data_IF_407691907691
#
_entry.id   IF_407691907691
#
_cell.length_a   1.000
_cell.length_b   1.000
_cell.length_c   1.000
_cell.angle_alpha   90.00
_cell.angle_beta   90.00
_cell.angle_gamma   90.00
#
_symmetry.space_group_name_H-M   'P 1'
#
loop_
_entity.id
_entity.type
_entity.pdbx_description
1 polymer ?
#
# COMPACT_ATOMS: atom_id res chain seq x y z
N UNK A 1 -9.06 -15.50 -26.83
CA UNK A 1 -8.38 -16.21 -25.39
C UNK A 1 -7.08 -16.01 -25.74
N UNK A 2 -6.79 -15.19 -24.27
CA UNK A 2 -5.08 -15.28 -24.01
C UNK A 2 -4.94 -16.51 -23.12
N UNK A 3 -3.58 -17.16 -23.17
CA UNK A 3 -3.24 -18.17 -22.61
C UNK A 3 -1.38 -17.47 -22.21
N UNK A 4 -1.23 -18.45 -20.76
CA UNK A 4 -0.06 -17.98 -20.31
C UNK A 4 0.56 -19.58 -18.90
N UNK A 5 1.42 -19.61 -18.54
CA UNK A 5 1.57 -20.58 -17.21
C UNK A 5 1.13 -20.36 -16.45
N UNK A 6 2.05 -18.80 -15.94
CA UNK A 6 1.37 -18.51 -14.39
C UNK A 6 0.35 -17.29 -15.42
N UNK A 7 -0.80 -16.54 -13.92
CA UNK A 7 -1.25 -15.69 -14.25
C UNK A 7 -1.25 -14.80 -13.00
N UNK A 8 -0.42 -13.75 -12.60
CA UNK A 8 0.03 -13.12 -11.49
C UNK A 8 -1.84 -12.26 -11.27
N UNK A 9 -2.19 -11.89 -10.02
CA UNK A 9 -3.55 -11.30 -10.11
C UNK A 9 -2.99 -10.47 -8.86
N UNK A 10 -2.70 -8.96 -9.53
CA UNK A 10 -2.62 -7.58 -8.85
C UNK A 10 -0.97 -7.22 -8.80
N UNK A 11 -1.04 -6.09 -9.67
CA UNK A 11 0.33 -5.24 -9.76
C UNK A 11 0.05 -4.36 -8.57
N UNK A 12 0.53 -5.00 -7.67
CA UNK A 12 0.93 -4.45 -6.20
C UNK A 12 2.03 -4.87 -6.19
N UNK A 13 3.23 -4.11 -5.17
CA UNK A 13 4.73 -4.40 -5.10
C UNK A 13 4.99 -5.85 -5.12
N UNK A 14 4.07 -6.87 -4.41
CA UNK A 14 4.48 -8.30 -4.58
C UNK A 14 4.17 -9.03 -6.18
N UNK A 15 3.09 -8.71 -6.55
CA UNK A 15 2.61 -8.93 -8.14
C UNK A 15 4.25 -8.54 -9.03
N UNK A 16 4.36 -7.26 -8.80
CA UNK A 16 5.38 -6.76 -9.51
C UNK A 16 6.59 -7.42 -9.59
N UNK A 17 7.47 -7.46 -7.98
CA UNK A 17 8.47 -8.50 -8.31
C UNK A 17 8.50 -9.29 -8.44
N UNK A 18 7.42 -10.48 -8.21
CA UNK A 18 7.03 -11.64 -8.69
C UNK A 18 7.02 -11.62 -10.05
N UNK A 19 6.38 -10.77 -10.87
CA UNK A 19 6.16 -10.58 -12.27
C UNK A 19 7.88 -9.68 -12.93
N UNK A 20 8.85 -9.49 -12.38
CA UNK A 20 9.91 -9.15 -12.99
C UNK A 20 10.54 -10.15 -13.12
N UNK A 21 10.93 -10.99 -11.57
CA UNK A 21 11.48 -12.41 -11.40
C UNK A 21 11.62 -13.30 -12.14
N UNK A 22 10.32 -13.59 -12.89
CA UNK A 22 9.66 -14.40 -13.85
C UNK A 22 10.10 -13.95 -15.42
N UNK A 23 10.02 -12.14 -15.39
CA UNK A 23 10.78 -11.89 -16.78
C UNK A 23 12.06 -11.90 -16.65
N UNK A 24 12.76 -11.79 -15.48
CA UNK A 24 14.24 -12.22 -15.44
C UNK A 24 14.77 -13.58 -16.37
N UNK A 25 13.82 -14.45 -15.18
CA UNK A 25 14.07 -15.82 -15.46
C UNK A 25 13.75 -16.53 -16.99
N UNK A 26 13.10 -15.47 -18.16
CA UNK A 26 12.11 -16.06 -18.93
C UNK A 26 11.17 -16.91 -19.39
N UNK A 27 10.61 -16.75 -17.98
CA UNK A 27 9.14 -17.70 -17.68
C UNK A 27 8.06 -17.09 -18.38
N UNK A 28 6.72 -17.67 -18.36
CA UNK A 28 5.81 -17.68 -19.22
C UNK A 28 5.10 -17.06 -18.37
N UNK A 29 4.61 -15.44 -18.25
CA UNK A 29 4.11 -15.16 -17.38
C UNK A 29 2.88 -14.34 -18.00
N UNK A 30 1.63 -13.71 -17.16
CA UNK A 30 0.60 -12.42 -17.38
C UNK A 30 0.58 -11.73 -15.86
N UNK A 31 1.01 -10.63 -16.01
CA UNK A 31 0.14 -9.82 -14.99
C UNK A 31 -0.98 -8.77 -15.38
N UNK A 32 -2.03 -8.87 -14.38
CA UNK A 32 -3.24 -8.34 -14.53
C UNK A 32 -3.46 -7.45 -13.41
N UNK A 33 -3.69 -6.07 -13.40
CA UNK A 33 -4.26 -4.74 -12.39
C UNK A 33 -5.36 -4.39 -12.60
N UNK A 34 -6.33 -4.27 -11.31
CA UNK A 34 -7.56 -4.13 -11.55
C UNK A 34 -8.03 -2.37 -11.67
N UNK A 35 -6.83 -1.58 -10.88
CA UNK A 35 -6.85 -0.45 -11.57
C UNK A 35 -6.00 0.34 -12.77
N UNK A 36 -6.82 1.15 -13.19
CA UNK A 36 -6.24 1.85 -14.31
C UNK A 36 -4.50 2.41 -13.75
N UNK A 37 -3.85 2.06 -12.60
CA UNK A 37 -2.80 2.22 -12.37
C UNK A 37 -2.08 1.18 -11.49
N UNK A 38 -1.02 0.88 -11.76
CA UNK A 38 -0.10 -0.03 -10.53
C UNK A 38 0.52 0.47 -9.21
N UNK A 39 1.20 -0.45 -8.87
CA UNK A 39 1.43 0.06 -7.70
C UNK A 39 0.63 -0.83 -6.44
N UNK A 40 -0.38 -1.13 -6.58
CA UNK A 40 -1.54 -1.10 -5.91
C UNK A 40 -1.96 0.03 -4.20
N UNK A 41 -1.28 -0.90 -2.66
CA UNK A 41 -1.32 0.14 -2.34
C UNK A 41 0.08 1.18 -2.00
N UNK A 42 0.78 1.09 -2.88
CA UNK A 42 1.78 2.45 -3.03
C UNK A 42 1.45 3.15 -4.19
N UNK A 43 1.10 4.21 -3.89
CA UNK A 43 0.72 5.70 -4.12
C UNK A 43 1.66 6.73 -3.99
N UNK A 44 1.55 7.84 -4.66
CA UNK A 44 2.27 8.80 -4.62
C UNK A 44 2.18 9.82 -5.66
N UNK A 45 1.57 10.92 -4.65
CA UNK A 45 0.86 12.39 -5.80
C UNK A 45 2.17 13.07 -6.01
N UNK A 46 1.90 13.95 -7.30
CA UNK A 46 2.80 14.80 -7.98
C UNK A 46 2.54 15.88 -7.69
N UNK A 47 3.24 17.02 -7.14
CA UNK A 47 3.43 18.26 -7.19
C UNK A 47 4.39 19.06 -7.48
N UNK A 48 4.57 20.18 -8.47
CA UNK A 48 6.16 20.54 -8.57
C UNK A 48 7.22 20.23 -8.84
N UNK A 49 7.36 18.41 -9.11
CA UNK A 49 8.21 17.87 -9.46
C UNK A 49 8.77 16.62 -8.31
N UNK A 50 7.97 16.99 -7.22
CA UNK A 50 7.83 16.53 -5.84
C UNK A 50 6.92 15.29 -5.96
N UNK A 51 7.19 14.19 -5.51
CA UNK A 51 6.11 12.87 -5.19
C UNK A 51 5.83 12.64 -3.77
N UNK A 52 4.94 12.45 -3.29
CA UNK A 52 4.29 12.56 -1.81
C UNK A 52 3.39 10.88 -1.67
N UNK A 53 4.23 10.37 -0.99
CA UNK A 53 3.32 9.10 -0.66
C UNK A 53 1.84 8.92 0.52
N UNK A 54 1.06 8.41 -0.56
CA UNK A 54 -0.27 8.55 0.09
C UNK A 54 -0.54 7.32 0.83
N UNK A 55 0.51 6.44 0.49
CA UNK A 55 0.45 4.79 0.96
C UNK A 55 1.25 4.97 2.35
N UNK A 56 1.94 3.49 1.58
CA UNK A 56 3.63 3.37 2.79
C UNK A 56 4.29 4.54 2.32
N UNK A 57 5.06 5.22 3.33
CA UNK A 57 6.02 6.21 2.82
C UNK A 57 7.46 6.03 3.63
N UNK A 58 7.35 4.78 4.67
CA UNK A 58 8.53 4.77 5.73
C UNK A 58 9.10 3.04 5.45
N UNK A 59 10.30 2.25 5.32
CA UNK A 59 11.00 1.66 5.87
C UNK A 59 12.29 1.60 6.72
N UNK A 60 12.40 0.37 7.52
CA UNK A 60 13.33 0.33 8.33
C UNK A 60 14.68 -0.10 8.33
N UNK A 61 15.74 0.00 9.10
CA UNK A 61 16.98 -0.99 9.31
C UNK A 61 16.30 -2.23 9.83
N UNK A 62 16.68 -3.45 9.10
CA UNK A 62 16.37 -4.89 9.29
C UNK A 62 15.32 -5.38 8.54
N UNK A 63 15.09 -4.86 7.43
CA UNK A 63 14.49 -4.96 6.54
C UNK A 63 14.88 -5.21 5.36
N UNK A 64 15.29 -6.54 5.18
CA UNK A 64 16.99 -6.79 3.83
C UNK A 64 16.46 -6.79 2.74
N UNK A 65 15.02 -7.57 2.32
CA UNK A 65 14.61 -7.19 0.89
C UNK A 65 14.04 -6.46 0.40
N UNK A 66 13.56 -5.10 0.93
CA UNK A 66 13.28 -4.12 0.77
C UNK A 66 14.60 -3.12 0.33
N UNK A 67 15.46 -3.39 1.24
CA UNK A 67 16.92 -2.64 0.98
C UNK A 67 17.55 -3.16 -0.13
N UNK A 68 17.49 -4.24 -0.63
CA UNK A 68 18.10 -4.85 -1.53
C UNK A 68 17.39 -4.66 -2.85
N UNK A 69 16.21 -4.63 -3.11
CA UNK A 69 15.28 -4.22 -3.69
C UNK A 69 16.01 -2.88 -4.48
N UNK A 70 15.98 -1.54 -3.15
CA UNK A 70 16.74 -0.31 -3.74
C UNK A 70 17.93 -0.13 -4.21
N UNK A 71 18.65 -1.03 -3.13
CA UNK A 71 19.93 -1.18 -3.78
C UNK A 71 20.04 -1.90 -5.48
N UNK A 72 19.22 -2.74 -6.10
CA UNK A 72 19.24 -3.51 -6.67
C UNK A 72 19.02 -2.30 -8.02
N UNK A 73 17.63 -1.66 -7.92
CA UNK A 73 16.60 -0.44 -8.59
C UNK A 73 17.63 0.72 -8.99
N UNK A 74 18.17 1.01 -7.76
CA UNK A 74 18.72 2.28 -7.56
C UNK A 74 18.32 3.82 -7.28
N UNK A 75 17.63 3.70 -6.75
CA UNK A 75 16.81 4.92 -5.95
C UNK A 75 17.81 5.01 -4.75
N UNK A 76 17.83 6.71 -4.67
CA UNK A 76 18.67 7.32 -3.23
C UNK A 76 17.20 7.06 -2.20
N UNK A 77 17.75 6.55 -0.83
CA UNK A 77 17.08 6.65 0.05
C UNK A 77 17.75 7.82 0.57
N UNK A 78 16.74 8.46 2.15
CA UNK A 78 16.88 9.58 2.90
C UNK A 78 16.39 9.32 4.23
N UNK A 79 17.17 9.81 5.65
CA UNK A 79 16.23 9.71 6.68
C UNK A 79 14.80 10.51 6.84
N UNK A 80 14.06 10.25 7.36
CA UNK A 80 13.06 10.64 7.90
C UNK A 80 13.61 11.80 8.91
N UNK A 81 12.70 13.54 8.07
CA UNK A 81 13.19 14.44 9.01
C UNK A 81 12.65 14.13 10.47
N UNK A 82 13.34 14.23 11.80
CA UNK A 82 12.60 15.03 13.27
C UNK A 82 13.17 15.60 14.14
N UNK A 83 13.50 16.56 13.45
CA UNK A 83 14.66 17.45 14.52
C UNK A 83 13.95 18.77 14.59
N UNK A 84 13.99 19.33 15.75
CA UNK A 84 12.87 20.48 16.31
C UNK A 84 12.18 19.74 17.44
N UNK A 85 11.40 20.50 18.00
CA UNK A 85 9.95 20.28 19.04
C UNK A 85 8.78 19.66 18.05
N UNK A 86 8.22 18.47 18.81
CA UNK A 86 7.55 17.98 18.44
C UNK A 86 6.28 18.91 18.87
N UNK A 87 4.71 18.68 18.46
CA UNK A 87 3.28 19.33 19.04
C UNK A 87 2.51 18.11 19.21
N UNK A 88 1.68 18.55 20.63
CA UNK A 88 0.70 17.55 20.95
C UNK A 88 -0.62 18.51 21.54
N UNK A 89 -1.89 17.97 20.55
CA UNK A 89 -3.06 18.87 20.46
C UNK A 89 -3.62 17.86 22.09
N UNK A 90 -4.76 18.10 22.83
CA UNK A 90 -5.48 17.53 23.59
C UNK A 90 -6.88 17.09 23.36
N UNK A 91 -7.70 16.88 23.63
CA UNK A 91 -8.84 16.43 23.97
C UNK A 91 -9.60 17.79 23.68
N UNK A 92 -9.04 18.65 24.38
CA UNK A 92 -9.64 20.00 23.98
C UNK A 92 -9.85 20.99 23.12
N UNK A 93 -8.00 20.76 21.88
CA UNK A 93 -7.60 21.17 20.85
C UNK A 93 -6.50 22.73 21.51
N UNK A 94 -5.98 22.38 22.56
CA UNK A 94 -4.99 22.99 23.15
C UNK A 94 -3.57 22.41 22.66
N UNK A 95 -2.84 22.95 22.04
CA UNK A 95 -1.82 22.57 21.29
C UNK A 95 -0.53 23.36 22.29
N UNK A 96 0.01 21.90 22.56
CA UNK A 96 1.37 22.02 23.61
C UNK A 96 3.07 22.09 22.49
N UNK A 97 3.78 22.52 22.82
CA UNK A 97 5.05 22.49 22.22
C UNK A 97 6.47 21.54 23.12
N UNK A 98 6.63 20.74 22.65
CA UNK A 98 7.81 20.35 23.72
C UNK A 98 8.92 19.02 22.72
N UNK A 99 9.48 18.56 23.26
CA UNK A 99 10.42 17.57 23.14
C UNK A 99 9.75 16.05 23.20
N UNK A 100 10.02 15.06 22.80
CA UNK A 100 9.74 13.80 22.81
C UNK A 100 9.80 12.70 21.81
N UNK A 101 9.37 11.61 21.83
CA UNK A 101 9.93 10.85 21.13
C UNK A 101 9.21 11.02 19.83
N UNK A 102 9.99 11.01 18.72
CA UNK A 102 9.27 11.05 17.09
C UNK A 102 8.83 10.07 16.64
N UNK A 103 8.05 9.13 16.21
CA UNK A 103 7.73 7.84 15.98
C UNK A 103 7.99 7.44 15.02
N UNK A 104 8.44 8.09 14.26
CA UNK A 104 9.40 8.08 12.47
C UNK A 104 10.63 7.84 12.97
N UNK A 105 11.21 8.04 13.74
CA UNK A 105 12.75 8.45 13.89
C UNK A 105 13.44 6.79 13.62
N UNK A 106 14.48 7.25 12.06
CA UNK A 106 15.54 6.15 12.37
C UNK A 106 15.19 5.29 11.52
N UNK A 107 13.85 5.79 10.99
CA UNK A 107 13.41 5.41 9.11
C UNK A 107 13.80 6.04 8.33
N UNK A 108 13.61 5.45 6.87
CA UNK A 108 14.10 5.72 5.56
C UNK A 108 12.71 6.10 5.09
N UNK A 109 12.99 7.13 4.08
CA UNK A 109 12.26 7.31 2.76
C UNK A 109 12.94 7.27 1.65
N UNK A 110 12.15 7.53 0.75
CA UNK A 110 12.79 7.49 -1.18
C UNK A 110 12.86 8.82 -1.43
N UNK A 111 14.25 8.58 -2.44
CA UNK A 111 13.79 10.10 -2.96
C UNK A 111 13.13 9.97 -4.42
N UNK A 112 11.75 10.85 -4.39
CA UNK A 112 10.53 10.18 -5.43
C UNK A 112 9.95 9.32 -5.27
N UNK A 113 9.43 9.09 -4.18
CA UNK A 113 9.06 8.43 -3.38
C UNK A 113 8.78 6.75 -3.59
N UNK A 114 8.34 5.87 -3.15
CA UNK A 114 7.89 4.39 -3.07
C UNK A 114 7.26 4.62 -4.48
N UNK A 115 6.30 5.36 -5.22
CA UNK A 115 6.05 4.91 -6.49
C UNK A 115 7.56 4.71 -7.52
N UNK A 116 8.17 5.79 -7.14
CA UNK A 116 9.78 5.46 -8.02
C UNK A 116 10.39 4.04 -8.25
N UNK A 117 9.81 3.29 -7.06
CA UNK A 117 10.06 1.69 -7.93
C UNK A 117 9.34 0.77 -8.28
N UNK A 118 7.87 1.48 -8.16
CA UNK A 118 6.86 0.90 -9.09
C UNK A 118 7.69 1.04 -10.85
N UNK A 119 7.70 2.46 -10.94
CA UNK A 119 8.22 2.90 -12.14
C UNK A 119 9.62 1.76 -12.54
N UNK A 120 10.13 1.23 -12.10
CA UNK A 120 11.39 0.95 -12.03
C UNK A 120 10.98 -0.77 -12.47
N UNK A 121 10.28 -1.37 -11.35
CA UNK A 121 10.03 -2.44 -11.58
C UNK A 121 9.10 -2.80 -13.00
N UNK A 122 8.22 -2.16 -13.39
CA UNK A 122 7.43 -1.81 -14.78
C UNK A 122 8.74 -2.14 -16.00
N UNK A 123 9.44 -0.85 -15.21
CA UNK A 123 10.45 -1.26 -16.42
C UNK A 123 11.42 -2.50 -17.26
N UNK A 124 11.28 -3.07 -15.75
CA UNK A 124 11.95 -4.85 -16.00
C UNK A 124 10.86 -5.83 -16.35
N UNK A 125 9.50 -5.48 -16.93
CA UNK A 125 8.28 -6.27 -17.00
C UNK A 125 8.34 -5.80 -18.52
N UNK A 126 8.02 -6.40 -19.26
CA UNK A 126 7.62 -6.37 -20.78
C UNK A 126 5.91 -6.16 -20.99
N UNK A 127 5.86 -4.64 -22.31
CA UNK A 127 4.42 -4.02 -21.87
C UNK A 127 3.27 -5.54 -22.56
N UNK A 128 3.73 -6.38 -23.02
CA UNK A 128 2.62 -7.57 -24.30
C UNK A 128 2.33 -8.51 -22.51
N UNK A 129 3.42 -8.55 -21.62
CA UNK A 129 3.07 -9.79 -20.39
C UNK A 129 2.41 -8.44 -19.13
N UNK A 130 1.72 -7.71 -19.17
CA UNK A 130 0.94 -6.77 -18.22
C UNK A 130 -0.29 -6.22 -18.58
N UNK A 131 -1.63 -6.04 -17.86
CA UNK A 131 -2.71 -5.57 -18.19
C UNK A 131 -3.22 -4.96 -17.32
N UNK A 132 -3.02 -3.28 -17.32
CA UNK A 132 -3.96 -2.55 -16.57
C UNK A 132 -5.58 -2.22 -16.76
N UNK A 133 -6.32 -1.96 -15.65
CA UNK A 133 -7.52 -1.46 -15.88
C UNK A 133 -8.27 -2.98 -16.28
N UNK A 134 -7.87 -3.98 -15.70
CA UNK A 134 -8.62 -5.42 -16.09
C UNK A 134 -9.01 -6.02 -14.84
N UNK A 135 -9.94 -5.95 -14.10
CA UNK A 135 -10.04 -6.46 -12.91
C UNK A 135 -11.09 -7.62 -12.86
N UNK A 136 -10.01 -8.84 -12.44
CA UNK A 136 -10.52 -10.25 -12.66
C UNK A 136 -12.30 -10.43 -11.58
N UNK A 137 -12.98 -11.08 -12.14
CA UNK A 137 -14.01 -11.35 -11.27
C UNK A 137 -14.33 -12.77 -11.11
N UNK A 138 -14.14 -13.58 -11.65
CA UNK A 138 -14.15 -15.46 -11.87
C UNK A 138 -13.12 -16.14 -12.09
N UNK A 139 -12.94 -17.18 -10.78
CA UNK A 139 -11.86 -17.98 -11.15
C UNK A 139 -12.29 -19.47 -11.51
N UNK A 140 -12.11 -20.26 -12.63
CA UNK A 140 -13.36 -21.28 -12.71
C UNK A 140 -11.62 -22.71 -12.92
N UNK A 141 -11.36 -23.49 -12.01
CA UNK A 141 -10.69 -24.71 -12.56
C UNK A 141 -11.11 -25.62 -13.62
N UNK A 142 -10.03 -25.73 -14.44
CA UNK A 142 -10.15 -26.89 -15.58
C UNK A 142 -9.31 -27.70 -15.53
N UNK A 143 -9.17 -28.93 -16.49
CA UNK A 143 -8.53 -30.33 -16.17
C UNK A 143 -6.83 -29.85 -16.46
N UNK A 144 -6.42 -28.74 -16.66
CA UNK A 144 -5.16 -28.35 -17.11
C UNK A 144 -4.70 -27.03 -16.42
N UNK A 145 -5.59 -26.52 -15.72
CA UNK A 145 -5.49 -25.14 -14.62
C UNK A 145 -6.30 -24.39 -14.37
N UNK A 146 -6.65 -23.07 -14.70
CA UNK A 146 -7.53 -22.07 -14.49
C UNK A 146 -7.85 -21.27 -15.17
N UNK A 147 -9.34 -21.27 -15.62
CA UNK A 147 -9.28 -19.80 -16.38
C UNK A 147 -10.10 -18.46 -15.37
N UNK A 148 -9.43 -17.37 -15.73
CA UNK A 148 -9.75 -16.64 -15.21
C UNK A 148 -10.76 -15.27 -16.13
N UNK A 149 -11.62 -14.92 -15.37
CA UNK A 149 -12.96 -14.23 -16.09
C UNK A 149 -12.80 -12.74 -15.72
N UNK A 150 -12.28 -11.55 -16.69
CA UNK A 150 -12.18 -10.43 -16.28
C UNK A 150 -13.64 -9.66 -16.37
N UNK A 151 -13.77 -8.61 -16.09
CA UNK A 151 -15.11 -7.74 -15.56
C UNK A 151 -15.64 -7.31 -17.21
N UNK A 152 -14.69 -7.32 -18.15
CA UNK A 152 -15.22 -7.39 -19.48
C UNK A 152 -15.24 -8.46 -20.30
N UNK A 153 -15.32 -9.64 -19.52
CA UNK A 153 -15.86 -11.09 -20.23
C UNK A 153 -14.82 -11.79 -21.26
N UNK A 154 -13.80 -11.12 -20.95
CA UNK A 154 -12.56 -11.54 -21.31
C UNK A 154 -11.98 -13.34 -20.66
N UNK A 155 -11.46 -13.77 -21.48
CA UNK A 155 -11.10 -14.85 -20.67
C UNK A 155 -9.36 -15.10 -20.77
N UNK A 156 -8.68 -15.05 -19.66
CA UNK A 156 -7.13 -15.88 -19.83
C UNK A 156 -7.27 -17.03 -18.81
N UNK A 157 -6.12 -18.19 -19.87
CA UNK A 157 -6.50 -19.41 -19.17
C UNK A 157 -4.89 -19.68 -18.51
N UNK A 158 -4.48 -19.94 -17.60
CA UNK A 158 -3.36 -20.32 -16.97
C UNK A 158 -2.84 -21.89 -16.14
N UNK A 159 -1.81 -22.63 -16.18
CA UNK A 159 -1.73 -23.45 -15.64
C UNK A 159 -1.76 -23.11 -13.81
N UNK A 160 -1.07 -22.15 -13.23
CA UNK A 160 -1.12 -21.42 -11.97
C UNK A 160 -1.64 -20.20 -12.25
N UNK A 161 -2.32 -19.58 -11.03
CA UNK A 161 -2.76 -18.20 -10.68
C UNK A 161 -2.05 -17.97 -9.45
N UNK A 162 -1.50 -16.92 -9.25
CA UNK A 162 -1.08 -16.10 -8.19
C UNK A 162 -2.10 -15.23 -7.63
N UNK A 163 -2.62 -15.25 -6.31
CA UNK A 163 -3.28 -13.90 -5.97
C UNK A 163 -2.59 -13.41 -5.17
N UNK A 164 -1.98 -11.71 -5.94
CA UNK A 164 -0.99 -10.95 -5.06
C UNK A 164 -1.93 -9.79 -4.78
N UNK A 165 -3.04 -10.32 -4.27
CA UNK A 165 -3.79 -9.31 -3.40
C UNK A 165 -4.34 -9.63 -2.33
N UNK A 166 -5.25 -8.77 -1.30
CA UNK A 166 -5.26 -9.24 -0.17
C UNK A 166 -6.52 -10.47 -0.28
N UNK A 167 -6.09 -11.26 1.07
CA UNK A 167 -7.03 -12.38 1.30
C UNK A 167 -8.47 -11.91 1.35
N UNK A 168 -9.23 -10.91 1.87
CA UNK A 168 -10.42 -10.30 2.12
C UNK A 168 -11.17 -10.03 0.63
N UNK A 169 -10.24 -9.46 -0.44
CA UNK A 169 -10.38 -8.40 -1.56
C UNK A 169 -10.45 -10.06 -2.58
N UNK A 170 -9.33 -11.25 -2.33
CA UNK A 170 -10.00 -12.45 -2.81
C UNK A 170 -10.92 -13.36 -2.72
N UNK A 171 -11.60 -12.80 -1.35
CA UNK A 171 -12.59 -13.59 -1.23
C UNK A 171 -14.20 -13.09 -1.64
N UNK A 172 -13.89 -12.17 -2.77
CA UNK A 172 -14.72 -11.50 -3.31
C UNK A 172 -14.66 -11.81 -4.75
N UNK A 173 -14.18 -12.95 -5.09
CA UNK A 173 -14.01 -13.66 -6.19
C UNK A 173 -15.25 -14.58 -6.79
N UNK A 174 -15.41 -14.79 -7.50
CA UNK A 174 -16.21 -15.84 -7.77
C UNK A 174 -15.41 -16.80 -7.98
N UNK A 175 -15.26 -18.49 -7.36
CA UNK A 175 -14.81 -19.71 -7.79
C UNK A 175 -15.77 -21.02 -8.17
N UNK A 176 -15.11 -21.50 -9.09
CA UNK A 176 -15.96 -22.98 -9.89
C UNK A 176 -14.87 -24.15 -9.70
N UNK A 177 -15.01 -24.42 -9.08
CA UNK A 177 -16.00 -25.38 -8.13
C UNK A 177 -15.84 -24.42 -7.48
N UNK A 178 -16.54 -24.24 -6.00
CA UNK A 178 -16.40 -23.25 -4.72
C UNK A 178 -15.20 -23.96 -4.32
N UNK A 179 -14.34 -22.70 -3.11
CA UNK A 179 -13.41 -23.34 -2.54
C UNK A 179 -14.50 -23.43 -1.05
N UNK A 180 -13.20 -24.59 -0.26
CA UNK A 180 -13.96 -25.25 0.22
C UNK A 180 -14.00 -23.82 1.82
N UNK A 181 -14.96 -24.36 2.50
CA UNK A 181 -15.75 -23.05 3.31
C UNK A 181 -14.79 -22.59 4.51
N UNK A 182 -13.62 -23.40 4.84
CA UNK A 182 -12.68 -23.28 5.23
C UNK A 182 -11.76 -22.37 5.39
N UNK A 183 -11.32 -22.36 4.33
CA UNK A 183 -10.50 -21.36 3.26
C UNK A 183 -10.92 -19.73 2.99
N UNK A 184 -12.42 -19.86 2.58
CA UNK A 184 -13.63 -18.91 2.51
C UNK A 184 -13.36 -18.04 4.21
N UNK A 185 -13.67 -18.84 4.97
CA UNK A 185 -13.98 -17.80 6.02
C UNK A 185 -12.48 -17.64 6.88
N UNK A 186 -11.12 -18.55 6.19
CA UNK A 186 -9.45 -18.18 6.52
C UNK A 186 -9.31 -16.55 5.64
N UNK A 187 -9.78 -17.01 4.17
CA UNK A 187 -9.58 -15.13 3.49
C UNK A 187 -10.64 -14.49 4.16
N UNK A 188 -11.35 -14.28 5.07
CA UNK A 188 -12.24 -13.55 5.56
C UNK A 188 -11.73 -12.79 7.16
N UNK A 189 -10.80 -13.91 7.91
CA UNK A 189 -10.93 -13.35 9.07
C UNK A 189 -8.97 -12.90 8.77
N UNK A 190 -8.41 -12.62 7.76
CA UNK A 190 -6.92 -11.93 7.57
C UNK A 190 -7.11 -10.61 7.04
N UNK A 191 -6.93 -9.70 8.50
CA UNK A 191 -7.41 -8.48 8.21
C UNK A 191 -6.42 -8.02 6.69
N UNK A 192 -7.08 -6.57 5.87
CA UNK A 192 -5.98 -5.84 5.15
C UNK A 192 -5.11 -4.58 6.19
N UNK A 193 -4.12 -5.06 6.95
CA UNK A 193 -3.33 -4.07 7.20
C UNK A 193 -3.34 -2.68 6.50
N UNK A 194 -3.91 -1.72 7.34
CA UNK A 194 -4.23 -0.16 6.96
C UNK A 194 -5.08 0.60 5.99
N UNK A 195 -6.18 -0.98 5.51
CA UNK A 195 -7.07 -0.71 4.57
C UNK A 195 -8.15 0.03 5.32
N UNK A 196 -8.63 0.60 6.51
CA UNK A 196 -9.60 0.95 6.96
C UNK A 196 -9.20 2.60 7.30
N UNK A 197 -7.96 2.96 6.90
CA UNK A 197 -7.36 3.99 7.39
C UNK A 197 -7.41 5.25 6.08
N UNK A 198 -7.00 6.51 6.49
CA UNK A 198 -6.91 7.61 5.28
C UNK A 198 -5.66 8.36 5.50
N UNK A 199 -5.03 9.07 5.01
CA UNK A 199 -3.99 9.53 4.59
C UNK A 199 -3.89 11.03 4.57
N UNK A 200 -3.66 11.93 4.56
CA UNK A 200 -3.65 13.63 4.32
C UNK A 200 -1.96 13.99 4.17
N UNK A 201 -1.61 14.47 3.02
CA UNK A 201 -0.66 15.45 2.50
C UNK A 201 -0.74 16.57 1.86
N UNK A 202 -0.36 17.99 2.98
CA UNK A 202 -0.83 19.45 2.38
C UNK A 202 0.93 19.36 2.15
N UNK A 203 0.56 20.39 1.08
CA UNK A 203 2.42 20.62 0.55
C UNK A 203 2.20 22.19 0.60
N UNK A 204 2.86 22.93 0.80
CA UNK A 204 3.62 24.08 0.81
C UNK A 204 5.10 24.43 0.13
N UNK A 205 5.09 25.68 -0.32
CA UNK A 205 6.65 26.56 -0.84
C UNK A 205 7.78 26.59 0.23
N UNK A 206 7.19 26.53 1.59
CA UNK A 206 8.01 26.88 2.22
C UNK A 206 7.76 25.73 3.47
N UNK A 207 9.10 25.55 4.30
CA UNK A 207 9.20 24.46 5.30
C UNK A 207 9.01 25.53 6.61
N UNK A 208 7.79 26.16 6.69
CA UNK A 208 7.94 27.32 7.78
C UNK A 208 7.94 26.44 9.75
N UNK A 209 7.05 25.10 9.72
CA UNK A 209 7.42 24.60 10.92
C UNK A 209 8.61 24.21 11.19
N UNK A 210 9.91 24.03 10.13
CA UNK A 210 11.12 23.90 10.71
C UNK A 210 11.88 24.92 10.56
N UNK A 211 11.40 25.70 10.14
CA UNK A 211 11.95 27.61 10.48
C UNK A 211 11.22 27.95 11.52
N UNK A 212 10.61 27.31 12.03
CA UNK A 212 9.92 27.74 13.47
C UNK A 212 10.71 27.03 14.50
N UNK A 213 11.44 26.00 14.50
CA UNK A 213 12.42 25.34 15.15
C UNK A 213 11.20 23.83 15.56
N UNK A 214 9.61 23.55 14.61
CA UNK A 214 9.58 22.09 14.59
C UNK A 214 10.17 21.21 13.75
N UNK A 215 9.68 20.01 14.56
CA UNK A 215 9.79 18.57 13.05
C UNK A 215 9.05 18.08 12.44
N UNK A 216 7.71 18.95 12.65
CA UNK A 216 6.48 18.61 11.72
C UNK A 216 5.93 17.47 12.36
N UNK A 217 6.11 16.83 13.50
CA UNK A 217 5.71 16.02 14.12
C UNK A 217 4.38 16.65 15.05
N UNK A 218 3.23 16.08 15.13
CA UNK A 218 2.47 15.99 16.04
C UNK A 218 1.54 14.66 16.02
N UNK A 219 1.43 14.23 17.74
CA UNK A 219 0.03 14.07 18.25
C UNK A 219 -1.11 14.72 18.64
N UNK A 220 -2.30 14.44 17.93
CA UNK A 220 -3.91 14.79 18.49
C UNK A 220 -4.51 14.10 18.79
N UNK A 221 -5.91 14.77 19.96
CA UNK A 221 -6.84 13.85 20.30
C UNK A 221 -8.19 14.79 19.99
N UNK A 222 -7.70 15.76 19.10
CA UNK A 222 -8.90 16.47 18.59
C UNK A 222 -8.95 16.60 17.22
N UNK A 223 -8.16 16.55 16.62
CA UNK A 223 -8.64 16.84 14.79
C UNK A 223 -8.70 15.36 14.25
N UNK A 224 -9.00 15.76 13.37
CA UNK A 224 -8.98 14.71 12.26
C UNK A 224 -7.47 13.59 11.81
N UNK A 225 -6.70 14.73 11.92
CA UNK A 225 -5.02 13.74 11.56
C UNK A 225 -4.84 13.34 13.10
N UNK A 226 -4.66 12.16 13.49
CA UNK A 226 -4.13 11.76 14.84
C UNK A 226 -2.56 11.94 15.05
N UNK A 227 -2.25 11.50 13.75
CA UNK A 227 -0.19 12.03 13.98
C UNK A 227 -0.03 12.79 12.72
N UNK A 228 0.74 13.25 12.62
CA UNK A 228 1.48 14.26 11.69
C UNK A 228 2.75 13.74 11.28
N UNK A 229 3.40 14.03 10.50
CA UNK A 229 5.08 13.71 10.07
C UNK A 229 5.37 15.37 8.78
N UNK A 230 6.71 15.67 8.87
CA UNK A 230 7.63 16.07 8.03
C UNK A 230 7.31 14.95 6.77
N UNK A 231 6.87 15.28 5.28
CA UNK A 231 6.88 14.70 4.17
C UNK A 231 7.59 15.46 2.90
N UNK A 232 8.49 16.58 3.55
CA UNK A 232 9.22 17.18 2.02
C UNK A 232 10.19 15.88 1.89
N UNK A 233 10.63 16.12 0.58
CA UNK A 233 11.83 15.44 0.25
C UNK A 233 13.22 15.83 0.59
N UNK A 234 14.07 14.95 0.58
CA UNK A 234 15.28 15.24 1.21
C UNK A 234 16.33 16.60 1.28
N UNK A 235 16.13 17.01 -0.22
CA UNK A 235 16.64 18.52 -0.73
C UNK A 235 15.44 19.28 -1.48
N UNK A 236 15.67 20.76 -1.22
CA UNK A 236 14.52 21.46 -1.79
C UNK A 236 13.00 21.54 -1.56
N UNK A 237 12.42 21.97 -2.18
CA UNK A 237 11.04 21.99 -2.35
C UNK A 237 10.58 21.29 -2.99
N UNK A 238 8.73 21.09 -3.38
CA UNK A 238 7.66 21.77 -2.14
C UNK A 238 8.03 21.13 -0.63
N UNK A 239 7.16 21.38 0.05
CA UNK A 239 7.67 20.83 1.66
C UNK A 239 6.44 20.53 1.56
N UNK A 240 6.28 19.04 2.59
CA UNK A 240 5.00 18.79 2.90
C UNK A 240 5.07 18.45 4.38
N UNK A 241 3.47 18.30 4.84
CA UNK A 241 3.49 18.09 6.26
C UNK A 241 2.27 16.32 5.84
N UNK A 242 2.36 15.17 6.53
CA UNK A 242 1.88 13.80 6.70
C UNK A 242 0.90 13.84 7.41
N UNK A 243 -0.60 13.30 7.22
CA UNK A 243 -1.03 13.28 8.80
C UNK A 243 -2.13 11.46 8.56
N UNK A 244 -1.26 10.84 9.40
CA UNK A 244 -2.64 10.27 9.75
C UNK A 244 -4.44 9.69 10.01
N UNK A 245 -5.29 10.15 9.21
CA UNK A 245 -6.13 10.01 9.29
C UNK A 245 -7.13 9.29 10.34
N UNK A 246 -7.35 9.93 12.07
CA UNK A 246 -8.17 8.86 12.87
C UNK A 246 -9.55 8.82 12.45
N UNK A 247 -10.09 9.87 12.23
CA UNK A 247 -11.99 9.77 11.54
C UNK A 247 -12.24 8.13 11.18
N UNK A 248 -13.12 7.56 11.96
CA UNK A 248 -13.67 6.68 11.59
C UNK A 248 -14.03 6.65 9.68
N UNK A 249 -14.01 5.36 9.05
CA UNK A 249 -14.81 5.66 7.65
C UNK A 249 -16.40 6.43 7.36
N UNK A 250 -17.12 6.24 8.09
CA UNK A 250 -18.13 6.05 8.15
C UNK A 250 -18.76 7.64 8.39
N UNK A 251 -17.61 8.53 9.26
CA UNK A 251 -17.77 9.73 9.43
C UNK A 251 -16.83 10.66 8.97
N UNK A 252 -16.15 9.75 7.68
CA UNK A 252 -15.18 10.82 6.92
C UNK A 252 -15.88 10.85 5.46
N UNK A 253 -17.38 10.19 5.17
CA UNK A 253 -17.67 10.25 3.67
C UNK A 253 -17.85 11.97 3.26
N UNK A 254 -17.83 12.19 3.86
CA UNK A 254 -18.02 13.97 3.76
C UNK A 254 -16.73 14.55 3.06
N UNK A 255 -15.89 14.69 1.77
CA UNK A 255 -14.79 14.55 1.81
C UNK A 255 -14.78 16.33 2.07
N UNK A 256 -15.50 16.95 1.46
CA UNK A 256 -15.29 18.37 1.78
C UNK A 256 -15.48 18.91 3.19
N UNK A 257 -16.56 18.12 4.17
CA UNK A 257 -16.35 18.42 5.69
C UNK A 257 -14.88 18.06 6.01
N UNK A 258 -14.37 17.06 5.34
CA UNK A 258 -13.10 16.61 5.96
C UNK A 258 -11.93 17.30 5.70
N UNK A 259 -12.05 17.69 4.49
CA UNK A 259 -10.78 18.95 3.67
C UNK A 259 -10.54 19.77 4.68
N UNK A 260 -11.96 20.40 4.98
CA UNK A 260 -12.13 21.67 5.93
C UNK A 260 -11.38 21.18 7.11
N UNK A 261 -12.23 20.45 8.20
CA UNK A 261 -11.67 20.11 9.15
C UNK A 261 -9.79 19.88 9.13
N UNK A 262 -9.32 19.40 8.24
CA UNK A 262 -7.82 18.81 7.90
C UNK A 262 -7.27 20.26 7.97
N UNK A 263 -7.57 21.34 7.01
CA UNK A 263 -7.46 22.53 6.90
C UNK A 263 -7.34 23.03 8.31
N UNK A 264 -8.28 23.31 9.21
CA UNK A 264 -8.43 24.05 10.32
C UNK A 264 -7.52 23.63 11.07
N UNK A 265 -7.58 21.91 11.01
CA UNK A 265 -6.21 21.56 12.31
C UNK A 265 -4.94 21.84 11.97
N UNK A 266 -4.55 21.70 10.54
CA UNK A 266 -2.94 22.67 9.76
C UNK A 266 -2.89 23.75 10.69
N UNK A 267 -3.34 24.58 10.65
CA UNK A 267 -3.59 25.91 11.12
C UNK A 267 -3.25 26.11 12.57
N UNK A 268 -4.38 25.08 13.53
CA UNK A 268 -4.16 25.34 14.83
C UNK A 268 -3.05 25.00 15.43
N UNK A 269 -2.12 23.45 14.43
CA UNK A 269 -0.97 23.09 14.73
C UNK A 269 -0.04 23.72 14.99
N UNK A 270 0.19 24.25 13.40
CA UNK A 270 1.33 24.84 12.55
C UNK A 270 1.33 26.56 12.41
N UNK A 271 -0.16 27.24 12.97
CA UNK A 271 0.11 28.37 13.03
C UNK A 271 -0.53 28.86 11.99
N UNK A 272 -0.83 30.03 11.25
CA UNK A 272 -1.55 31.13 10.15
C UNK A 272 -0.34 30.37 9.14
N UNK A 273 0.92 30.35 8.71
CA UNK A 273 0.89 29.71 7.57
C UNK A 273 0.63 28.83 7.11
N UNK A 274 0.52 27.67 7.95
CA UNK A 274 -0.34 26.19 7.41
C UNK A 274 -1.67 26.61 6.33
N UNK A 275 -2.35 27.79 6.44
CA UNK A 275 -3.28 28.48 5.96
C UNK A 275 -3.71 27.71 4.90
N UNK A 276 -2.59 28.10 3.75
CA UNK A 276 -2.87 28.17 2.06
C UNK A 276 -2.00 27.19 1.49
N UNK A 277 -1.71 25.89 1.87
CA UNK A 277 -1.57 24.65 1.42
C UNK A 277 -1.47 24.74 -0.45
N UNK A 278 -0.61 24.59 -1.18
CA UNK A 278 -0.50 24.96 -2.64
C UNK A 278 -1.64 23.34 -3.26
N UNK A 279 -1.54 22.18 -2.37
CA UNK A 279 -2.17 21.60 -2.49
C UNK A 279 -2.40 20.56 -1.43
N UNK A 280 -3.67 20.02 -0.97
CA UNK A 280 -3.95 19.13 0.28
C UNK A 280 -4.71 17.43 -0.41
N UNK A 281 -3.64 16.83 -0.28
CA UNK A 281 -3.86 15.32 -1.21
C UNK A 281 -4.87 14.89 -0.08
N UNK A 282 -5.80 14.05 -0.03
CA UNK A 282 -6.54 12.90 0.65
C UNK A 282 -6.54 11.68 0.17
N UNK A 283 -6.06 10.39 0.80
CA UNK A 283 -6.54 9.25 0.06
C UNK A 283 -6.92 8.70 1.29
N UNK A 284 -8.18 8.20 0.87
CA UNK A 284 -9.29 7.19 2.00
C UNK A 284 -9.15 5.47 0.94
N UNK A 285 -8.23 5.01 2.15
CA UNK A 285 -8.21 2.97 1.42
C UNK A 285 -9.35 2.64 2.23
N UNK A 286 -10.28 2.61 2.77
CA UNK A 286 -11.48 2.38 3.57
C UNK A 286 -12.04 2.45 2.13
N UNK A 287 -12.46 3.36 1.75
CA UNK A 287 -13.30 3.51 0.30
C UNK A 287 -12.77 3.22 -1.28
N UNK A 288 -11.65 2.45 -1.16
CA UNK A 288 -10.55 1.59 -2.77
C UNK A 288 -11.33 0.45 -2.39
N UNK A 289 -11.91 -0.05 -3.64
CA UNK A 289 -12.66 -1.34 -3.52
C UNK A 289 -11.67 -2.43 -3.48
N UNK A 290 -10.47 -2.81 -4.35
CA UNK A 290 -9.34 -2.67 -4.36
C UNK A 290 -8.40 -3.52 -3.48
N UNK A 291 -8.84 -2.90 -2.36
CA UNK A 291 -7.89 -2.77 -1.06
C UNK A 291 -8.50 -2.90 0.26
N UNK A 292 -9.76 -2.27 0.50
CA UNK A 292 -10.70 -3.20 1.13
C UNK A 292 -12.11 -3.34 1.22
N UNK A 293 -12.48 -4.23 2.17
CA UNK A 293 -13.85 -4.39 1.91
C UNK A 293 -14.69 -4.21 3.08
N UNK A 294 -15.91 -4.69 3.36
CA UNK A 294 -16.97 -4.12 4.60
C UNK A 294 -16.46 -4.35 5.90
N UNK A 295 -15.63 -5.43 5.56
CA UNK A 295 -15.00 -6.56 6.73
C UNK A 295 -13.87 -5.03 7.49
N UNK A 296 -12.97 -4.29 6.41
CA UNK A 296 -11.86 -3.46 6.88
C UNK A 296 -12.74 -1.93 7.53
N UNK A 297 -13.64 -1.78 7.44
CA UNK A 297 -14.35 -0.64 7.68
C UNK A 297 -14.33 -0.63 9.46
N UNK A 298 -13.97 -1.10 9.93
CA UNK A 298 -13.33 -0.88 11.31
C UNK A 298 -11.69 -1.17 11.72
N UNK A 299 -11.21 -0.45 11.11
CA UNK A 299 -9.46 -0.46 11.48
C UNK A 299 -8.98 -1.40 12.61
N UNK A 300 -8.35 -2.03 12.76
CA UNK A 300 -7.55 -3.15 13.51
C UNK A 300 -6.73 -1.83 14.15
N UNK A 301 -6.28 -2.16 15.49
CA UNK A 301 -6.12 -1.15 16.76
C UNK A 301 -4.57 -1.79 16.86
N UNK A 302 -3.98 -2.90 15.92
CA UNK A 302 -2.73 -3.81 16.34
C UNK A 302 -2.52 -4.17 15.18
N UNK A 303 -1.47 -4.28 14.71
CA UNK A 303 -0.79 -5.16 13.50
C UNK A 303 -0.78 -6.62 13.99
N UNK A 304 -1.68 -7.16 12.94
CA UNK A 304 -2.32 -8.55 12.91
C UNK A 304 -0.96 -9.40 12.82
N UNK A 305 -1.15 -10.52 13.07
CA UNK A 305 -0.03 -11.74 12.89
C UNK A 305 -0.35 -12.38 11.70
N UNK A 306 0.58 -12.56 10.54
CA UNK A 306 0.14 -12.95 9.09
C UNK A 306 0.95 -14.22 9.18
N UNK A 307 0.64 -14.73 8.36
CA UNK A 307 0.94 -15.80 7.52
C UNK A 307 0.08 -16.65 6.75
N UNK A 308 0.78 -17.58 6.24
CA UNK A 308 -0.29 -18.71 5.01
C UNK A 308 -1.06 -19.01 5.94
N UNK A 309 -2.47 -19.51 6.05
CA UNK A 309 -3.23 -20.46 6.90
C UNK A 309 -3.23 -21.50 6.29
N UNK A 310 -3.25 -22.86 6.60
CA UNK A 310 -2.96 -24.39 6.38
C UNK A 310 -4.37 -24.36 5.30
N UNK A 311 -5.78 -23.56 5.64
CA UNK A 311 -6.92 -23.77 4.68
C UNK A 311 -6.75 -22.55 3.21
N UNK A 312 -5.35 -22.24 3.50
CA UNK A 312 -5.68 -21.56 2.18
C UNK A 312 -4.10 -22.08 1.34
N UNK A 313 -3.65 -22.95 2.38
CA UNK A 313 -2.80 -23.99 1.39
C UNK A 313 -2.79 -25.25 0.18
N UNK A 314 -2.45 -25.49 -0.98
CA UNK A 314 -2.75 -26.80 -1.74
C UNK A 314 -4.08 -26.42 -2.77
N UNK A 315 -4.52 -25.49 -2.49
CA UNK A 315 -6.06 -25.02 -3.14
C UNK A 315 -6.16 -24.93 -4.35
N UNK A 316 -7.09 -26.23 -5.18
CA UNK A 316 -7.29 -26.59 -6.66
C UNK A 316 -5.62 -27.36 -7.26
N UNK A 317 -5.17 -28.30 -6.59
CA UNK A 317 -3.89 -28.86 -6.37
C UNK A 317 -2.87 -28.34 -6.56
N UNK A 318 -2.92 -26.91 -5.74
CA UNK A 318 -1.70 -25.99 -6.01
C UNK A 318 -1.68 -24.97 -7.43
N UNK A 319 -2.77 -25.11 -8.27
CA UNK A 319 -3.09 -24.46 -9.06
C UNK A 319 -3.54 -23.04 -8.27
N UNK A 320 -3.72 -22.59 -7.62
CA UNK A 320 -4.45 -21.19 -6.64
C UNK A 320 -3.24 -20.63 -5.59
N UNK A 321 -2.69 -19.94 -5.84
CA UNK A 321 -1.59 -19.79 -4.77
C UNK A 321 -2.17 -18.20 -4.09
N UNK A 322 -1.83 -18.23 -3.05
CA UNK A 322 -2.23 -16.60 -2.56
C UNK A 322 0.24 -16.24 -2.26
N UNK A 323 0.01 -14.83 -2.41
CA UNK A 323 1.42 -14.16 -2.81
C UNK A 323 1.08 -12.55 -2.48
N UNK A 324 0.24 -12.02 -1.84
CA UNK A 324 -0.31 -11.04 -1.11
C UNK A 324 0.74 -10.72 -0.12
N UNK A 325 1.09 -9.60 0.83
CA UNK A 325 1.95 -9.40 1.71
C UNK A 325 1.16 -9.85 2.88
N UNK A 326 -0.40 -9.86 3.29
CA UNK A 326 -0.98 -10.67 4.09
C UNK A 326 -1.20 -12.58 4.46
N UNK A 327 0.12 -12.83 3.38
CA UNK A 327 0.33 -14.41 3.47
C UNK A 327 2.01 -14.41 4.25
N UNK A 328 2.53 -13.38 4.06
CA UNK A 328 4.40 -12.92 4.70
C UNK A 328 4.14 -13.42 6.04
N UNK A 329 4.54 -14.58 6.34
CA UNK A 329 5.06 -14.72 8.21
C UNK A 329 5.81 -13.91 9.12
N UNK A 330 6.92 -12.96 8.30
CA UNK A 330 7.79 -12.06 9.12
C UNK A 330 6.61 -10.59 9.05
N UNK A 331 7.08 -10.06 7.48
CA UNK A 331 6.44 -8.84 7.89
C UNK A 331 5.43 -8.56 7.14
N UNK A 332 4.48 -9.54 7.49
CA UNK A 332 2.81 -9.27 6.76
C UNK A 332 2.71 -8.40 6.71
N UNK A 333 1.90 -7.64 5.70
CA UNK A 333 1.09 -6.13 5.85
C UNK A 333 2.31 -4.97 5.42
N UNK A 334 3.28 -5.70 5.75
CA UNK A 334 4.30 -4.08 5.00
C UNK A 334 5.01 -4.44 3.66
N UNK A 335 6.01 -3.36 3.46
CA UNK A 335 6.91 -3.15 1.86
C UNK A 335 7.78 -5.02 1.86
N UNK A 336 8.04 -5.04 3.27
CA UNK A 336 8.99 -6.02 3.53
C UNK A 336 8.50 -7.78 2.80
N UNK A 337 7.20 -7.76 3.50
CA UNK A 337 6.39 -8.97 3.32
C UNK A 337 5.33 -9.08 2.16
N UNK A 338 5.73 -7.85 1.28
CA UNK A 338 5.09 -7.77 -0.03
C UNK A 338 6.59 -8.67 -1.01
N UNK A 339 7.73 -8.43 -0.73
CA UNK A 339 9.01 -9.09 -1.39
C UNK A 339 9.05 -10.31 -0.55
N UNK A 340 8.51 -10.83 0.26
CA UNK A 340 8.50 -12.03 0.89
C UNK A 340 7.59 -13.77 0.44
N UNK A 341 6.52 -12.47 0.33
CA UNK A 341 4.98 -13.15 -0.36
C UNK A 341 5.65 -13.26 -2.10
N UNK A 342 6.45 -12.76 -2.95
CA UNK A 342 7.18 -12.41 -3.96
C UNK A 342 7.92 -13.85 -4.08
N UNK A 343 8.53 -14.25 -3.32
CA UNK A 343 10.03 -15.27 -2.67
C UNK A 343 9.17 -16.28 -2.82
N UNK A 344 8.28 -16.92 -2.20
CA UNK A 344 7.67 -17.70 -1.35
C UNK A 344 6.66 -17.99 -2.40
N UNK A 345 5.93 -17.12 -3.24
CA UNK A 345 4.88 -17.54 -4.48
C UNK A 345 5.76 -18.15 -5.83
N UNK A 346 7.15 -17.63 -6.13
CA UNK A 346 7.75 -18.01 -6.78
C UNK A 346 8.96 -19.54 -6.40
N UNK A 347 9.10 -19.82 -4.76
CA UNK A 347 9.33 -21.17 -5.01
C UNK A 347 8.59 -22.13 -5.10
N UNK A 348 7.10 -21.77 -4.90
CA UNK A 348 6.02 -22.81 -5.22
C UNK A 348 5.54 -22.84 -6.54
N UNK A 349 6.14 -21.66 -7.55
CA UNK A 349 5.91 -21.85 -8.95
C UNK A 349 7.20 -23.10 -9.25
N UNK A 350 8.20 -23.05 -8.95
CA UNK A 350 9.69 -23.72 -9.06
C UNK A 350 9.60 -24.73 -8.18
N UNK A 351 8.93 -25.34 -7.22
CA UNK A 351 9.23 -27.11 -6.74
C UNK A 351 7.78 -28.38 -6.87
N UNK A 352 7.26 -27.76 -8.00
CA UNK A 352 5.91 -28.43 -7.99
C UNK A 352 6.41 -29.01 -9.36
#
# INVERSE_FOLDING_TARGET
MMQTRTLIIGGGLAGLALAARLSAEGQDFMLVEARDRWGGRILSAQCDGAAFDLGPAWFWPGQPRIAALIARLGPSRFDQFYQGDLLYEDERGQVQRGRGFASMQGSWRLQGGLGALIDKLLGEIPADKRLCATPIKALAKTRDGVTARTAAGVEITAQKVILALPPRVAAQLSYTPALPSDAVISMARIPTWMAGQAKAVAVYDRPFWRESGLSGDAMSRFGPMVECHDASPSQGGPYALFGFIGVPPDMRRDTDALRAALHAQLVRLFGRNAQDPKHLFIQDWAADPFTATSLDQRPVHAHPDYGLPRALSGLWEKALVFGGTEVAPSFGGYLEGALEAAEQAHTTLTTA
#
